data_IF_409624498328
#
_entry.id   IF_409624498328
#
_cell.length_a   1.000
_cell.length_b   1.000
_cell.length_c   1.000
_cell.angle_alpha   90.00
_cell.angle_beta   90.00
_cell.angle_gamma   90.00
#
_symmetry.space_group_name_H-M   'P 1'
#
loop_
_entity.id
_entity.type
_entity.pdbx_description
1 polymer ?
#
# COMPACT_ATOMS: atom_id res chain seq x y z
N UNK A 1 20.52 44.53 6.13
CA UNK A 1 19.58 43.48 6.34
C UNK A 1 19.74 42.49 5.25
N UNK A 2 19.90 41.15 5.99
CA UNK A 2 20.00 40.07 4.75
C UNK A 2 18.79 40.27 3.99
N UNK A 3 19.11 39.69 2.54
CA UNK A 3 17.81 39.77 1.74
C UNK A 3 17.25 38.22 2.31
N UNK A 4 16.09 38.35 1.80
CA UNK A 4 15.26 37.37 2.05
C UNK A 4 14.87 36.64 0.19
N UNK A 5 15.45 35.34 0.16
CA UNK A 5 14.43 34.62 -0.51
C UNK A 5 13.72 33.79 -0.22
N UNK A 6 12.57 34.08 -0.81
CA UNK A 6 11.30 33.16 -0.83
C UNK A 6 10.93 31.93 -1.62
N UNK A 7 11.71 30.74 -1.29
CA UNK A 7 11.52 29.56 -2.36
C UNK A 7 10.13 28.85 -2.51
N UNK A 8 9.52 28.48 -3.66
CA UNK A 8 8.46 28.20 -3.56
C UNK A 8 8.40 27.01 -4.58
N UNK A 9 8.38 25.69 -3.46
CA UNK A 9 8.12 24.17 -4.26
C UNK A 9 7.04 23.73 -4.60
N UNK A 10 7.09 22.80 -5.86
CA UNK A 10 5.96 22.51 -6.36
C UNK A 10 5.75 21.03 -6.53
N UNK A 11 5.51 20.09 -5.70
CA UNK A 11 5.53 18.91 -5.61
C UNK A 11 4.30 18.43 -5.97
N UNK A 12 4.48 17.29 -7.25
CA UNK A 12 3.24 16.33 -8.29
C UNK A 12 2.89 15.23 -7.20
N UNK A 13 3.66 14.79 -6.47
CA UNK A 13 3.73 12.91 -6.18
C UNK A 13 3.97 12.88 -4.70
N UNK A 14 4.47 11.75 -4.47
CA UNK A 14 4.90 11.26 -2.90
C UNK A 14 5.58 10.51 -3.08
N UNK A 15 5.45 9.38 -4.36
CA UNK A 15 6.37 8.66 -4.53
C UNK A 15 8.28 9.04 -4.35
N UNK A 16 9.35 7.79 -4.64
CA UNK A 16 10.66 7.73 -4.51
C UNK A 16 10.99 8.45 -5.42
N UNK A 17 10.22 8.44 -6.92
CA UNK A 17 10.86 9.20 -8.10
C UNK A 17 10.22 10.18 -8.23
N UNK A 18 8.95 10.81 -7.31
CA UNK A 18 8.49 12.32 -7.37
C UNK A 18 8.89 13.06 -6.71
N UNK A 19 10.06 12.91 -5.99
CA UNK A 19 10.64 14.17 -4.77
C UNK A 19 11.29 14.99 -5.81
N UNK A 20 11.44 16.12 -5.26
CA UNK A 20 12.38 17.27 -5.95
C UNK A 20 13.25 16.97 -5.67
N UNK A 21 14.19 17.29 -6.49
CA UNK A 21 16.36 17.53 -6.09
C UNK A 21 16.23 18.35 -5.66
N UNK A 22 16.51 18.67 -4.32
CA UNK A 22 16.97 20.06 -3.50
C UNK A 22 17.96 20.38 -4.10
N UNK A 23 19.34 19.52 -4.20
CA UNK A 23 20.66 19.54 -4.36
C UNK A 23 21.01 20.61 -5.29
N UNK A 24 20.21 20.47 -6.78
CA UNK A 24 20.29 21.73 -8.08
C UNK A 24 20.33 23.08 -6.90
N UNK A 25 19.08 23.09 -6.14
CA UNK A 25 19.13 24.73 -6.07
C UNK A 25 19.77 25.23 -4.90
N UNK A 26 20.11 24.03 -3.84
CA UNK A 26 20.96 24.17 -3.08
C UNK A 26 22.42 24.80 -3.67
N UNK A 27 23.02 23.81 -4.62
CA UNK A 27 23.75 24.33 -5.45
C UNK A 27 24.20 25.72 -6.31
N UNK A 28 23.03 26.13 -6.64
CA UNK A 28 22.70 27.58 -6.92
C UNK A 28 22.68 28.82 -5.92
N UNK A 29 22.24 28.69 -4.65
CA UNK A 29 22.11 29.13 -3.40
C UNK A 29 23.15 29.72 -3.19
N UNK A 30 24.27 28.02 -2.96
CA UNK A 30 25.58 28.62 -2.82
C UNK A 30 26.60 29.47 -3.73
N UNK A 31 26.11 29.23 -4.95
CA UNK A 31 27.34 30.20 -5.96
C UNK A 31 26.36 31.57 -5.47
N UNK A 32 25.08 31.93 -5.62
CA UNK A 32 24.55 33.35 -5.27
C UNK A 32 25.12 33.72 -3.85
N UNK A 33 24.93 33.13 -2.91
CA UNK A 33 26.03 33.11 -1.44
C UNK A 33 27.34 33.54 -1.82
N UNK A 34 28.40 32.81 -2.09
CA UNK A 34 29.39 33.23 -2.55
C UNK A 34 29.68 34.36 -3.44
N UNK A 35 29.19 34.44 -4.57
CA UNK A 35 28.98 35.91 -5.17
C UNK A 35 28.92 36.90 -4.41
N UNK A 36 27.88 37.05 -2.99
CA UNK A 36 27.07 38.57 -2.92
C UNK A 36 28.33 38.16 -2.02
N UNK A 37 28.64 37.40 -1.54
CA UNK A 37 29.71 37.63 -0.20
C UNK A 37 31.17 37.99 -0.53
N UNK A 38 31.45 37.49 -1.65
CA UNK A 38 32.90 38.17 -2.47
C UNK A 38 32.25 39.56 -2.99
N UNK A 39 31.24 40.18 -3.38
CA UNK A 39 31.16 41.63 -3.76
C UNK A 39 30.83 42.52 -2.28
N UNK A 40 30.32 41.82 -1.01
CA UNK A 40 30.03 42.85 0.23
C UNK A 40 31.31 42.27 1.08
N UNK A 41 32.53 41.57 0.76
CA UNK A 41 33.87 41.73 1.44
C UNK A 41 34.62 43.37 1.30
N UNK A 42 34.17 43.78 -0.16
CA UNK A 42 35.16 45.19 -0.25
C UNK A 42 34.48 46.43 0.75
N UNK A 43 32.83 45.77 1.28
CA UNK A 43 32.06 46.90 2.41
C UNK A 43 32.70 45.98 3.82
N UNK A 44 33.61 46.82 4.80
CA UNK A 44 34.13 46.34 6.25
C UNK A 44 32.71 45.70 7.17
N UNK A 45 31.94 44.66 6.77
CA UNK A 45 31.49 44.21 8.15
C UNK A 45 31.26 42.91 7.99
N UNK A 46 32.02 42.25 8.60
CA UNK A 46 32.47 40.83 8.85
C UNK A 46 30.98 40.05 9.15
N UNK A 47 30.17 40.00 9.79
CA UNK A 47 28.70 39.13 10.37
C UNK A 47 27.45 39.19 9.41
N UNK A 48 27.33 40.13 8.49
CA UNK A 48 26.91 39.86 7.19
C UNK A 48 27.10 39.45 5.94
N UNK A 49 28.58 39.30 6.11
CA UNK A 49 29.21 38.76 4.77
C UNK A 49 28.82 37.46 4.68
N UNK A 50 29.03 36.84 5.82
CA UNK A 50 29.34 35.37 6.01
C UNK A 50 28.01 34.94 6.02
N UNK A 51 26.64 35.22 5.82
CA UNK A 51 25.11 35.08 5.64
C UNK A 51 24.57 36.12 5.21
N UNK A 52 24.69 36.66 3.97
CA UNK A 52 23.87 37.58 3.27
C UNK A 52 22.11 37.08 2.84
N UNK A 53 22.06 36.15 2.93
CA UNK A 53 21.12 35.88 2.55
C UNK A 53 19.84 34.82 3.59
N UNK A 54 18.84 34.74 3.87
CA UNK A 54 18.04 34.52 4.54
C UNK A 54 17.27 33.09 3.55
N UNK A 55 16.81 31.99 3.92
CA UNK A 55 15.76 31.48 3.24
C UNK A 55 14.33 31.15 3.86
N UNK A 56 13.30 31.49 3.08
CA UNK A 56 11.87 31.01 3.23
C UNK A 56 11.27 30.09 2.67
N UNK A 57 11.27 28.87 3.49
CA UNK A 57 11.16 27.94 2.09
C UNK A 57 9.71 27.76 2.23
N UNK A 58 8.53 27.74 0.92
CA UNK A 58 7.18 27.15 1.22
C UNK A 58 7.49 26.14 0.21
N UNK A 59 6.50 25.26 0.78
CA UNK A 59 5.96 23.54 -0.04
C UNK A 59 4.94 23.68 -0.72
N UNK A 60 4.82 23.79 -1.94
CA UNK A 60 3.32 23.07 -2.00
C UNK A 60 3.01 21.58 -2.77
N UNK A 61 2.02 20.86 -2.31
CA UNK A 61 1.78 19.69 -2.15
C UNK A 61 0.58 19.59 -2.83
N UNK A 62 -0.03 19.30 -3.47
CA UNK A 62 -1.08 18.77 -3.76
C UNK A 62 -2.40 19.67 -3.32
N UNK A 63 -2.05 21.26 -3.69
CA UNK A 63 -2.85 22.49 -3.23
C UNK A 63 -2.82 22.90 -1.93
N UNK A 64 -2.05 22.27 -1.32
CA UNK A 64 -1.89 22.72 0.29
C UNK A 64 -0.39 23.82 0.26
N UNK A 65 -0.19 25.23 0.35
CA UNK A 65 0.80 25.43 1.11
C UNK A 65 1.58 25.32 2.37
N UNK A 66 2.69 24.65 2.69
CA UNK A 66 2.91 24.01 4.24
C UNK A 66 4.40 25.17 3.62
N UNK A 67 3.94 26.37 5.10
CA UNK A 67 5.07 27.41 4.57
C UNK A 67 6.64 26.48 6.00
N UNK A 68 7.59 27.40 5.97
CA UNK A 68 8.52 26.96 6.69
C UNK A 68 9.17 25.35 6.52
N UNK A 69 8.36 24.45 5.83
CA UNK A 69 8.83 23.06 5.81
C UNK A 69 9.58 23.23 4.51
N UNK A 70 11.17 22.23 4.14
CA UNK A 70 11.60 21.91 2.55
C UNK A 70 11.15 21.17 2.37
N UNK A 71 11.06 20.77 0.78
CA UNK A 71 10.34 19.26 0.21
C UNK A 71 10.92 17.94 0.86
N UNK A 72 12.33 18.14 1.51
CA UNK A 72 13.03 17.15 1.64
C UNK A 72 12.43 16.44 3.14
N UNK A 73 12.02 17.23 3.85
CA UNK A 73 11.73 16.59 5.21
C UNK A 73 10.18 16.23 4.52
N UNK A 74 9.16 16.92 3.85
CA UNK A 74 7.77 16.19 3.37
C UNK A 74 8.11 15.36 3.05
N UNK A 75 8.67 15.23 1.81
CA UNK A 75 9.28 14.04 0.72
C UNK A 75 9.42 12.72 1.39
N UNK A 76 10.58 12.82 2.54
CA UNK A 76 11.03 11.76 3.49
C UNK A 76 9.94 11.32 4.47
N UNK A 77 9.09 11.73 5.06
CA UNK A 77 7.93 11.53 5.41
C UNK A 77 7.00 10.85 4.81
N UNK A 78 6.75 11.64 3.58
CA UNK A 78 5.63 10.63 2.55
C UNK A 78 6.05 9.35 1.79
N UNK A 79 7.67 9.55 1.61
CA UNK A 79 8.18 8.45 0.97
C UNK A 79 8.52 7.22 2.14
N UNK A 80 8.65 7.38 3.11
CA UNK A 80 8.41 6.25 4.24
C UNK A 80 7.38 5.82 4.28
N UNK A 81 6.11 6.65 4.49
CA UNK A 81 4.75 5.98 4.48
C UNK A 81 3.95 5.13 2.69
N UNK A 82 4.81 5.99 2.02
CA UNK A 82 4.38 5.32 0.67
C UNK A 82 5.15 4.28 0.70
N UNK A 83 6.49 3.96 1.54
CA UNK A 83 7.07 2.45 1.25
C UNK A 83 6.72 1.49 2.24
N UNK A 84 6.50 1.99 3.51
CA UNK A 84 6.19 1.08 4.29
C UNK A 84 4.40 0.27 4.39
N UNK A 85 3.83 0.78 4.01
CA UNK A 85 1.98 0.46 3.67
C UNK A 85 2.27 -0.80 2.90
N UNK A 86 2.36 -0.44 1.41
CA UNK A 86 2.72 -1.57 0.72
C UNK A 86 3.33 -2.61 0.90
N UNK A 87 4.72 -2.54 1.30
CA UNK A 87 5.25 -3.42 1.85
C UNK A 87 5.09 -4.59 2.82
N UNK A 88 4.38 -4.19 3.66
CA UNK A 88 3.78 -4.72 5.11
C UNK A 88 2.39 -5.71 4.26
N UNK A 89 1.88 -5.09 3.80
CA UNK A 89 0.59 -5.85 3.11
C UNK A 89 0.98 -6.71 1.87
N UNK A 90 2.09 -6.47 0.96
CA UNK A 90 3.00 -7.66 0.41
C UNK A 90 2.76 -8.87 1.41
N UNK A 91 3.76 -8.44 2.08
CA UNK A 91 4.51 -9.63 3.01
C UNK A 91 3.05 -10.40 4.00
N UNK A 92 2.31 -9.37 4.55
CA UNK A 92 1.07 -10.23 4.98
C UNK A 92 0.45 -10.87 3.46
N UNK A 93 -0.01 -11.02 2.57
CA UNK A 93 -0.51 -11.48 1.29
C UNK A 93 0.12 -12.74 0.67
N UNK A 94 1.26 -12.28 1.16
CA UNK A 94 2.20 -13.45 0.56
C UNK A 94 2.41 -14.76 1.28
N UNK A 95 2.69 -14.36 2.67
CA UNK A 95 2.89 -15.23 4.05
C UNK A 95 1.07 -16.22 4.06
N UNK A 96 -0.44 -14.67 4.24
CA UNK A 96 -1.42 -15.99 4.57
C UNK A 96 -1.59 -16.18 3.60
N UNK A 97 -1.61 -16.23 2.27
CA UNK A 97 -1.59 -16.77 1.03
C UNK A 97 -1.82 -17.75 0.99
N UNK A 98 0.23 -17.53 1.15
CA UNK A 98 0.65 -18.93 0.62
C UNK A 98 0.61 -19.93 1.58
N UNK A 99 0.53 -20.19 3.14
CA UNK A 99 -0.18 -21.00 4.00
C UNK A 99 -1.54 -21.56 3.41
N UNK A 100 -2.35 -20.40 3.25
CA UNK A 100 -4.19 -21.17 2.49
C UNK A 100 -3.73 -22.31 1.54
N UNK A 101 -3.02 -21.90 0.60
CA UNK A 101 -2.68 -22.65 -0.81
C UNK A 101 -2.14 -23.47 -0.12
N UNK A 102 -0.94 -23.70 0.39
CA UNK A 102 -0.18 -24.69 0.99
C UNK A 102 -1.21 -25.81 2.26
N UNK A 103 -1.50 -25.69 3.05
CA UNK A 103 -2.53 -25.78 3.52
C UNK A 103 -3.88 -26.91 3.11
N UNK A 104 -4.40 -26.16 1.92
CA UNK A 104 -5.26 -26.92 0.83
C UNK A 104 -4.41 -28.29 -0.09
N UNK A 105 -3.50 -27.90 -0.47
CA UNK A 105 -2.12 -28.72 -1.01
C UNK A 105 -2.05 -30.11 0.17
N UNK A 106 -1.79 -29.39 1.10
CA UNK A 106 -1.49 -30.96 2.61
C UNK A 106 -2.84 -31.42 2.41
N UNK A 107 -3.93 -30.84 2.97
CA UNK A 107 -5.22 -31.71 3.05
C UNK A 107 -5.22 -32.65 1.83
N UNK A 108 -4.96 -32.38 0.58
CA UNK A 108 -5.14 -33.40 -0.66
C UNK A 108 -4.13 -34.23 -0.76
N UNK A 109 -3.10 -33.98 -0.96
CA UNK A 109 -1.94 -34.78 -0.84
C UNK A 109 -2.58 -36.11 0.50
N UNK A 110 -2.19 -35.40 1.70
CA UNK A 110 -2.88 -36.69 2.60
C UNK A 110 -4.24 -37.00 2.76
N UNK A 111 -5.16 -36.88 1.41
CA UNK A 111 -6.36 -37.39 1.23
C UNK A 111 -7.77 -37.15 2.64
N UNK A 112 -7.32 -36.12 3.51
CA UNK A 112 -7.79 -35.55 4.52
C UNK A 112 -9.08 -35.23 3.82
N UNK A 113 -8.96 -34.42 2.81
CA UNK A 113 -10.54 -33.82 1.81
C UNK A 113 -11.33 -34.57 1.51
N UNK A 114 -11.01 -35.62 1.19
CA UNK A 114 -11.85 -36.65 0.78
C UNK A 114 -12.51 -37.84 1.63
N UNK A 115 -11.63 -37.72 2.90
CA UNK A 115 -12.18 -38.19 4.04
C UNK A 115 -13.45 -37.20 4.56
N UNK A 116 -13.21 -36.21 4.24
CA UNK A 116 -14.07 -34.68 5.34
C UNK A 116 -15.73 -34.82 4.24
N UNK A 117 -15.01 -35.39 2.88
CA UNK A 117 -16.19 -35.61 1.93
C UNK A 117 -16.85 -36.87 1.78
N UNK A 118 -16.66 -37.48 2.82
CA UNK A 118 -17.54 -38.56 2.85
C UNK A 118 -18.24 -38.95 4.18
N UNK A 119 -17.83 -37.84 5.07
CA UNK A 119 -18.03 -37.31 6.42
C UNK A 119 -20.27 -36.95 6.18
N UNK A 120 -21.50 -37.12 6.72
CA UNK A 120 -22.41 -37.28 6.67
C UNK A 120 -22.37 -35.36 6.87
N UNK A 121 -21.62 -34.41 6.28
CA UNK A 121 -21.58 -33.24 6.14
C UNK A 121 -22.15 -32.79 5.18
N UNK A 122 -22.80 -31.27 4.78
CA UNK A 122 -23.29 -30.62 3.57
C UNK A 122 -22.07 -30.33 2.44
N UNK A 123 -21.22 -30.33 1.38
CA UNK A 123 -19.83 -29.78 1.00
C UNK A 123 -20.33 -27.92 1.51
N UNK A 124 -21.08 -27.73 0.83
CA UNK A 124 -21.22 -25.55 1.48
C UNK A 124 -21.02 -25.36 2.75
N UNK A 125 -21.26 -26.44 3.39
CA UNK A 125 -21.12 -26.15 5.39
C UNK A 125 -19.60 -26.13 4.65
N UNK A 126 -18.73 -27.30 4.51
CA UNK A 126 -17.41 -27.49 4.74
C UNK A 126 -16.39 -25.86 4.35
N UNK A 127 -17.34 -25.95 2.69
CA UNK A 127 -16.41 -23.75 2.17
C UNK A 127 -16.33 -23.00 2.92
N UNK A 128 -17.93 -22.88 3.93
CA UNK A 128 -18.19 -21.99 4.37
C UNK A 128 -17.70 -21.55 5.66
N UNK A 129 -17.22 -22.52 6.30
CA UNK A 129 -16.30 -23.28 7.56
C UNK A 129 -15.09 -22.41 7.51
N UNK A 130 -14.59 -22.82 5.70
CA UNK A 130 -13.20 -22.77 5.71
C UNK A 130 -13.17 -21.73 5.27
N UNK A 131 -13.58 -20.26 4.03
CA UNK A 131 -14.32 -18.89 4.20
C UNK A 131 -14.23 -18.67 5.35
N UNK A 132 -14.97 -18.68 5.89
CA UNK A 132 -14.87 -17.39 7.54
C UNK A 132 -14.03 -18.02 8.08
N UNK A 133 -13.20 -18.89 8.36
CA UNK A 133 -11.72 -19.21 9.53
C UNK A 133 -10.68 -18.21 8.39
N UNK A 134 -11.15 -18.09 7.14
CA UNK A 134 -9.95 -17.35 6.40
C UNK A 134 -9.98 -16.06 6.91
N UNK A 135 -11.83 -15.28 7.00
CA UNK A 135 -12.47 -14.42 7.25
C UNK A 135 -11.82 -13.87 8.56
N UNK A 136 -12.06 -14.49 9.76
CA UNK A 136 -11.52 -14.34 10.81
C UNK A 136 -9.88 -13.75 10.99
N UNK A 137 -9.02 -15.05 10.40
CA UNK A 137 -7.51 -15.00 10.22
C UNK A 137 -7.18 -13.42 9.44
N UNK A 138 -7.96 -12.98 8.50
CA UNK A 138 -8.32 -11.94 7.69
C UNK A 138 -8.02 -10.33 8.39
N UNK A 139 -9.39 -10.61 9.64
CA UNK A 139 -9.62 -9.88 10.27
C UNK A 139 -8.72 -9.64 11.17
N UNK A 140 -8.24 -10.66 12.04
CA UNK A 140 -6.66 -10.35 12.92
C UNK A 140 -5.72 -9.86 12.90
N UNK A 141 -5.49 -10.28 11.12
CA UNK A 141 -3.87 -10.00 10.45
C UNK A 141 -4.55 -8.22 10.08
N UNK A 142 -5.38 -7.87 10.18
CA UNK A 142 -5.86 -6.12 9.94
C UNK A 142 -5.59 -5.34 11.49
N UNK A 143 -6.12 -6.16 11.98
CA UNK A 143 -6.09 -5.98 13.57
C UNK A 143 -4.52 -5.71 14.14
N UNK A 144 -3.82 -6.63 13.83
CA UNK A 144 -2.54 -6.62 14.49
C UNK A 144 -1.69 -5.44 13.37
N UNK A 145 -2.05 -5.66 12.14
CA UNK A 145 -1.52 -4.38 11.07
C UNK A 145 -1.65 -3.09 11.99
N UNK A 146 -2.83 -2.67 12.27
CA UNK A 146 -3.31 -1.37 12.61
C UNK A 146 -2.89 -1.18 13.42
N UNK A 147 -2.88 -2.22 14.42
CA UNK A 147 -1.62 -1.82 16.00
C UNK A 147 -0.42 -1.86 15.99
N UNK A 148 0.34 -2.68 15.02
CA UNK A 148 1.89 -2.12 15.06
C UNK A 148 2.11 -1.04 14.03
N UNK A 149 1.32 -1.12 12.65
CA UNK A 149 1.34 0.34 12.32
C UNK A 149 1.34 1.47 13.20
N UNK A 150 0.23 1.69 13.92
CA UNK A 150 0.30 3.05 14.93
C UNK A 150 1.35 3.21 15.73
N UNK A 151 1.73 2.09 16.35
CA UNK A 151 2.85 2.04 16.62
C UNK A 151 3.87 2.82 16.19
N UNK A 152 4.12 1.86 14.49
CA UNK A 152 4.95 2.50 13.71
C UNK A 152 5.47 3.97 13.74
N UNK A 153 3.71 4.75 13.15
CA UNK A 153 3.58 6.00 13.21
C UNK A 153 3.98 6.95 14.46
N UNK A 154 4.12 6.50 15.67
CA UNK A 154 4.30 6.75 17.24
C UNK A 154 5.72 7.16 17.24
N UNK A 155 6.84 6.29 16.78
CA UNK A 155 8.09 6.43 16.55
C UNK A 155 8.39 6.91 15.70
N UNK A 156 7.71 7.52 14.35
CA UNK A 156 8.78 8.62 13.23
C UNK A 156 8.14 9.87 13.93
N UNK A 157 7.11 10.61 14.92
CA UNK A 157 6.52 11.39 15.55
C UNK A 157 7.52 11.99 16.90
N UNK A 158 8.30 11.03 17.66
CA UNK A 158 8.68 11.01 18.38
C UNK A 158 10.39 11.54 17.86
N UNK A 159 10.97 11.31 16.85
CA UNK A 159 12.34 11.57 16.49
C UNK A 159 12.14 12.98 15.04
N UNK A 160 10.77 13.88 14.94
CA UNK A 160 10.83 14.67 13.88
C UNK A 160 10.19 15.69 14.80
N UNK A 161 10.58 16.84 14.58
CA UNK A 161 10.42 18.05 15.75
C UNK A 161 9.40 18.69 14.74
N UNK A 162 8.73 18.44 13.47
CA UNK A 162 7.81 18.96 12.91
C UNK A 162 6.70 17.74 13.07
N UNK A 163 5.01 18.93 13.64
CA UNK A 163 4.04 17.93 13.53
C UNK A 163 3.06 18.34 12.62
N UNK A 164 3.46 17.09 11.99
CA UNK A 164 2.33 17.06 10.58
C UNK A 164 0.69 17.67 10.65
N UNK A 165 0.21 17.85 12.14
CA UNK A 165 -0.80 18.10 12.54
C UNK A 165 -0.99 19.91 11.94
N UNK A 166 -0.06 20.42 12.11
CA UNK A 166 0.14 21.88 11.82
C UNK A 166 -0.14 22.42 10.56
N UNK A 167 0.09 21.45 9.45
CA UNK A 167 -0.07 21.29 8.36
C UNK A 167 -1.57 20.60 7.49
N UNK A 168 -2.76 20.55 8.47
CA UNK A 168 -3.59 19.31 8.00
C UNK A 168 -3.44 17.86 7.98
N UNK A 169 -2.12 17.48 7.55
CA UNK A 169 -1.85 15.86 7.53
C UNK A 169 -1.93 14.94 8.21
N UNK A 170 -3.42 15.14 9.48
CA UNK A 170 -3.74 14.37 10.21
C UNK A 170 -4.75 13.38 9.85
N UNK A 171 -4.87 11.95 10.02
CA UNK A 171 -6.27 11.00 10.06
C UNK A 171 -7.02 11.18 11.10
N UNK A 172 -7.89 11.15 10.90
CA UNK A 172 -9.06 11.32 12.12
C UNK A 172 -9.49 9.65 12.07
N UNK A 173 -10.46 9.32 13.40
CA UNK A 173 -10.34 8.32 13.20
C UNK A 173 -11.25 7.42 12.46
N UNK A 174 -12.22 8.38 11.82
CA UNK A 174 -12.96 7.84 10.67
C UNK A 174 -11.96 7.19 9.60
N UNK A 175 -10.89 8.00 9.45
CA UNK A 175 -9.95 7.57 8.47
C UNK A 175 -9.32 6.25 8.76
N UNK A 176 -8.91 6.03 10.35
CA UNK A 176 -8.52 4.47 10.57
C UNK A 176 -9.60 3.77 10.20
N UNK A 177 -10.60 3.82 10.52
CA UNK A 177 -12.05 3.03 9.89
C UNK A 177 -11.73 2.19 8.97
N UNK A 178 -11.78 3.66 8.16
CA UNK A 178 -11.89 2.81 6.22
C UNK A 178 -10.38 2.26 6.24
N UNK A 179 -9.42 2.81 6.62
CA UNK A 179 -8.11 1.84 6.13
C UNK A 179 -8.27 0.60 6.67
N UNK A 180 -9.07 0.51 7.97
CA UNK A 180 -8.88 -1.07 8.61
C UNK A 180 -10.19 -1.83 7.94
N UNK A 181 -11.35 -1.02 7.03
CA UNK A 181 -12.33 -1.69 6.28
C UNK A 181 -11.64 -2.50 5.06
N UNK A 182 -10.91 -1.42 4.47
CA UNK A 182 -10.23 -1.41 2.97
C UNK A 182 -9.57 -2.74 3.25
N UNK A 183 -8.29 -2.85 4.21
CA UNK A 183 -7.31 -3.52 4.42
C UNK A 183 -7.83 -5.08 4.86
N UNK A 184 -9.13 -5.32 5.53
CA UNK A 184 -10.17 -6.68 5.88
C UNK A 184 -10.52 -7.13 4.92
N UNK A 185 -10.62 -6.37 3.69
CA UNK A 185 -11.56 -6.30 2.60
C UNK A 185 -10.22 -6.80 1.69
N UNK A 186 -9.25 -6.46 1.29
CA UNK A 186 -8.38 -7.03 0.72
C UNK A 186 -7.78 -8.14 1.29
N UNK A 187 -7.70 -8.43 2.50
CA UNK A 187 -6.78 -9.21 2.63
C UNK A 187 -8.16 -10.51 2.83
N UNK A 188 -8.96 -10.32 3.13
CA UNK A 188 -10.29 -11.45 2.86
C UNK A 188 -10.67 -11.83 1.08
N UNK A 189 -10.01 -10.81 0.69
CA UNK A 189 -10.15 -11.09 -1.20
C UNK A 189 -9.10 -11.66 -1.69
N UNK A 190 -7.97 -11.64 -0.78
CA UNK A 190 -6.64 -12.51 -1.02
C UNK A 190 -6.68 -14.05 -0.76
N UNK A 191 -7.47 -14.10 0.72
CA UNK A 191 -7.42 -15.49 0.91
C UNK A 191 -8.53 -16.37 0.12
N UNK A 192 -9.18 -15.48 -0.21
CA UNK A 192 -10.39 -16.16 -0.72
C UNK A 192 -10.25 -16.45 -2.33
N UNK A 193 -9.24 -15.38 -3.32
CA UNK A 193 -8.40 -16.19 -4.12
C UNK A 193 -7.63 -17.10 -3.59
N UNK A 194 -6.47 -17.05 -2.94
CA UNK A 194 -5.78 -18.21 -2.40
C UNK A 194 -6.40 -19.50 -2.62
N UNK A 195 -7.50 -19.61 -1.69
CA UNK A 195 -8.87 -20.55 -1.81
C UNK A 195 -8.60 -21.35 -2.99
N UNK A 196 -9.61 -20.78 -3.79
CA UNK A 196 -9.82 -20.57 -5.11
C UNK A 196 -8.52 -21.31 -5.98
N UNK A 197 -7.32 -21.23 -5.92
CA UNK A 197 -5.67 -21.42 -6.13
C UNK A 197 -5.52 -23.05 -5.40
N UNK A 198 -5.65 -22.44 -4.25
CA UNK A 198 -5.78 -23.95 -3.84
C UNK A 198 -6.12 -25.34 -4.20
N UNK A 199 -7.58 -25.05 -4.51
CA UNK A 199 -8.23 -26.31 -4.82
C UNK A 199 -7.75 -27.04 -5.91
N UNK A 200 -6.69 -26.02 -6.93
CA UNK A 200 -6.29 -26.76 -8.33
C UNK A 200 -4.91 -27.46 -8.18
N UNK A 201 -4.48 -27.16 -6.44
CA UNK A 201 -3.21 -27.88 -6.00
C UNK A 201 -3.36 -29.53 -6.04
N UNK A 202 -2.45 -30.57 -6.24
CA UNK A 202 -2.12 -31.45 -6.64
C UNK A 202 -1.59 -32.42 -5.42
N UNK A 203 -0.46 -31.76 -4.53
CA UNK A 203 -0.37 -32.37 -3.45
C UNK A 203 0.90 -30.85 -2.85
N UNK A 204 1.35 -30.66 -1.69
CA UNK A 204 2.08 -29.65 -1.65
C UNK A 204 2.69 -28.84 -2.19
N UNK A 205 4.11 -29.30 -3.15
CA UNK A 205 5.03 -28.82 -3.77
C UNK A 205 4.52 -28.00 -4.89
N UNK A 206 3.04 -28.34 -5.44
CA UNK A 206 2.43 -28.12 -6.47
C UNK A 206 1.66 -26.14 -5.99
N UNK A 207 1.20 -27.15 -4.65
CA UNK A 207 0.52 -25.99 -4.01
C UNK A 207 1.57 -24.71 -3.74
N UNK A 208 3.05 -25.17 -3.45
CA UNK A 208 4.06 -23.76 -3.08
C UNK A 208 3.98 -22.80 -4.61
N UNK A 209 4.18 -23.60 -5.77
CA UNK A 209 4.06 -23.17 -7.21
C UNK A 209 2.86 -22.10 -7.28
N UNK A 210 1.94 -22.60 -6.75
CA UNK A 210 0.59 -21.55 -7.37
C UNK A 210 0.91 -20.27 -6.31
N UNK A 211 1.02 -20.33 -5.09
CA UNK A 211 1.49 -19.19 -4.66
C UNK A 211 2.40 -17.82 -5.68
N UNK A 212 3.12 -18.57 -6.32
CA UNK A 212 3.96 -17.45 -7.30
C UNK A 212 3.08 -16.28 -8.41
N UNK A 213 1.59 -16.61 -8.61
CA UNK A 213 0.92 -15.69 -9.05
C UNK A 213 0.09 -14.70 -8.23
N UNK A 214 0.06 -15.33 -7.38
CA UNK A 214 -0.30 -14.58 -6.14
C UNK A 214 0.91 -13.06 -5.47
N UNK A 215 1.95 -14.10 -5.42
CA UNK A 215 3.36 -12.93 -4.67
C UNK A 215 3.20 -12.22 -6.44
N UNK A 216 3.18 -12.20 -7.52
CA UNK A 216 3.48 -11.38 -8.59
C UNK A 216 2.28 -10.42 -8.65
N UNK A 217 1.39 -10.72 -8.26
CA UNK A 217 -0.05 -9.64 -8.28
C UNK A 217 -0.10 -8.77 -6.69
N UNK A 218 0.67 -9.34 -5.59
CA UNK A 218 0.75 -8.31 -4.68
C UNK A 218 2.55 -7.81 -5.04
N UNK A 219 3.69 -7.84 -5.32
CA UNK A 219 5.07 -7.35 -5.90
C UNK A 219 4.72 -6.17 -6.65
N UNK A 220 3.49 -6.26 -7.77
CA UNK A 220 3.46 -5.25 -8.74
C UNK A 220 3.17 -3.65 -8.28
N UNK A 221 1.68 -3.89 -7.66
CA UNK A 221 1.03 -2.70 -7.25
C UNK A 221 1.91 -2.27 -6.05
N UNK A 222 2.80 -2.67 -4.87
CA UNK A 222 3.94 -2.75 -4.25
C UNK A 222 4.87 -1.89 -5.16
N UNK A 223 5.40 -2.43 -6.02
CA UNK A 223 6.46 -1.55 -6.75
C UNK A 223 5.68 -0.33 -7.46
N UNK A 224 5.03 -0.09 -8.03
CA UNK A 224 4.21 1.14 -8.69
C UNK A 224 4.10 2.17 -7.39
N UNK A 225 3.48 1.81 -6.68
CA UNK A 225 2.75 2.57 -5.56
C UNK A 225 3.79 3.23 -4.77
N UNK A 226 4.97 2.39 -4.66
CA UNK A 226 6.35 2.92 -3.66
C UNK A 226 7.11 3.81 -4.62
N UNK A 227 7.01 3.69 -5.94
CA UNK A 227 7.94 4.43 -6.89
C UNK A 227 6.88 5.70 -7.57
N UNK A 228 5.56 5.67 -7.55
CA UNK A 228 5.28 7.10 -8.06
C UNK A 228 3.76 6.99 -7.33
N UNK A 229 3.53 8.21 -7.52
CA UNK A 229 2.19 8.54 -6.85
C UNK A 229 0.92 8.22 -7.89
N UNK A 230 -0.59 7.49 -7.36
CA UNK A 230 -1.27 7.11 -8.36
C UNK A 230 -1.73 8.34 -9.03
N UNK A 231 -1.87 9.55 -8.94
CA UNK A 231 -2.32 10.72 -9.75
C UNK A 231 -1.10 11.21 -10.34
N UNK A 232 0.21 10.56 -10.91
CA UNK A 232 1.21 11.03 -11.50
C UNK A 232 1.50 9.75 -12.55
N UNK A 233 0.97 8.80 -12.13
CA UNK A 233 1.05 6.95 -13.16
C UNK A 233 -0.08 7.67 -14.26
N UNK A 234 0.46 7.13 -15.21
CA UNK A 234 0.01 7.04 -16.52
C UNK A 234 -1.25 6.22 -16.54
N UNK A 235 -2.20 7.20 -17.40
CA UNK A 235 -3.80 6.25 -17.79
C UNK A 235 -3.51 4.62 -17.90
N UNK A 236 -2.69 4.19 -18.43
CA UNK A 236 -2.54 2.51 -18.86
C UNK A 236 -2.27 2.21 -17.44
N UNK A 237 -1.40 2.94 -16.55
CA UNK A 237 -1.10 1.70 -15.54
C UNK A 237 -1.87 2.08 -14.49
N UNK A 238 -2.78 3.53 -13.77
CA UNK A 238 -3.55 3.78 -13.12
C UNK A 238 -5.38 2.41 -13.66
N UNK A 239 -5.28 2.32 -14.47
CA UNK A 239 -5.87 1.12 -15.17
C UNK A 239 -5.58 -0.27 -14.11
N UNK A 240 -4.48 -0.50 -14.82
CA UNK A 240 -4.07 -2.02 -14.18
C UNK A 240 -3.65 -1.79 -12.91
N UNK A 241 -3.21 -0.82 -12.15
CA UNK A 241 -3.55 -0.82 -10.69
C UNK A 241 -4.85 -0.65 -10.12
N UNK A 242 -5.53 -0.19 -10.50
CA UNK A 242 -7.13 0.21 -9.47
C UNK A 242 -8.12 -1.58 -10.23
N UNK A 243 -7.54 -1.99 -11.58
CA UNK A 243 -7.59 -3.88 -11.08
C UNK A 243 -7.14 -4.44 -10.55
N UNK A 244 -6.02 -4.30 -9.73
CA UNK A 244 -5.68 -5.58 -8.59
C UNK A 244 -6.43 -4.90 -7.46
N UNK A 245 -7.28 -5.84 -6.60
CA UNK A 245 -7.82 -5.37 -5.49
C UNK A 245 -6.99 -4.92 -4.01
N UNK A 246 -5.74 -5.66 -4.51
CA UNK A 246 -4.59 -5.25 -3.53
C UNK A 246 -3.85 -4.03 -3.21
N UNK A 247 -4.31 -3.60 -4.86
CA UNK A 247 -3.77 -1.64 -4.29
C UNK A 247 -3.93 -0.96 -3.89
N UNK A 248 -5.96 -1.18 -3.59
CA UNK A 248 -6.79 0.00 -2.94
C UNK A 248 -5.94 -0.02 -1.55
N UNK A 249 -6.05 -1.03 -0.71
CA UNK A 249 -5.78 -0.71 1.16
C UNK A 249 -3.93 0.30 0.80
N UNK A 250 -3.20 -0.23 -0.37
CA UNK A 250 -1.54 0.44 -0.33
C UNK A 250 -1.58 1.48 -0.57
N UNK A 251 -3.34 2.10 -0.91
CA UNK A 251 -3.08 3.68 -1.61
C UNK A 251 -4.27 4.32 -0.45
N UNK A 252 -5.26 3.44 0.39
CA UNK A 252 -5.96 3.88 1.33
C UNK A 252 -5.81 5.39 1.92
N UNK A 253 -4.74 4.81 2.98
CA UNK A 253 -3.93 5.84 4.24
C UNK A 253 -3.56 7.16 3.25
N UNK A 254 -2.54 6.80 1.94
CA UNK A 254 -2.28 8.64 1.84
C UNK A 254 -3.52 9.54 1.13
N UNK A 255 -4.20 8.48 0.46
CA UNK A 255 -5.59 9.28 -0.26
C UNK A 255 -6.17 9.94 0.90
N UNK A 256 -6.25 9.36 1.82
CA UNK A 256 -7.30 10.08 2.66
C UNK A 256 -6.29 11.08 3.46
N UNK A 257 -5.15 11.14 3.76
CA UNK A 257 -4.22 12.22 4.02
C UNK A 257 -4.55 13.31 3.26
N UNK A 258 -5.08 13.56 1.90
CA UNK A 258 -5.09 14.32 0.95
C UNK A 258 -6.44 14.40 0.64
N UNK A 259 -7.29 13.88 1.84
CA UNK A 259 -8.71 14.30 1.44
C UNK A 259 -9.42 13.57 0.41
N UNK A 260 -9.01 12.63 -0.70
CA UNK A 260 -9.62 11.74 -2.07
C UNK A 260 -10.63 10.27 -1.44
N UNK A 261 -11.60 10.89 -0.60
CA UNK A 261 -12.11 9.61 0.04
C UNK A 261 -12.92 9.01 -1.48
N UNK A 262 -13.25 9.54 -2.30
CA UNK A 262 -14.26 9.04 -3.41
C UNK A 262 -13.00 7.97 -3.86
N UNK A 263 -11.30 7.99 -3.90
CA UNK A 263 -10.75 6.70 -4.49
C UNK A 263 -10.91 5.50 -3.65
N UNK A 264 -10.77 6.02 -2.35
CA UNK A 264 -10.87 5.24 -1.08
C UNK A 264 -12.19 4.35 -0.60
N UNK A 265 -13.45 5.37 -0.86
CA UNK A 265 -14.50 5.04 -1.11
C UNK A 265 -15.06 3.89 -2.15
N UNK A 266 -14.52 4.36 -3.16
CA UNK A 266 -14.53 3.74 -4.71
C UNK A 266 -13.94 1.87 -4.56
N UNK A 267 -12.63 2.47 -4.19
CA UNK A 267 -11.93 1.37 -3.79
C UNK A 267 -12.43 -0.06 -2.95
N UNK A 268 -12.83 0.52 -1.84
CA UNK A 268 -13.20 -0.59 -0.63
C UNK A 268 -14.79 -1.28 -1.46
N UNK A 269 -15.39 -0.39 -2.40
CA UNK A 269 -16.62 -0.93 -2.99
C UNK A 269 -16.22 -2.34 -4.42
N UNK A 270 -14.99 -1.88 -5.09
CA UNK A 270 -14.46 -2.71 -5.75
C UNK A 270 -14.08 -3.84 -5.10
N UNK A 271 -13.24 -3.89 -4.16
CA UNK A 271 -12.70 -4.96 -3.52
C UNK A 271 -13.69 -5.68 -2.75
N UNK A 272 -14.88 -5.01 -2.03
CA UNK A 272 -16.03 -6.19 -1.57
C UNK A 272 -16.32 -6.66 -2.85
N UNK A 273 -17.24 -6.46 -3.89
CA UNK A 273 -17.28 -6.90 -5.22
C UNK A 273 -16.32 -7.99 -5.83
N UNK A 274 -14.99 -7.94 -5.80
CA UNK A 274 -14.20 -8.59 -6.35
C UNK A 274 -13.83 -9.97 -4.89
N UNK A 275 -14.11 -10.04 -3.70
CA UNK A 275 -14.09 -10.86 -2.80
C UNK A 275 -15.42 -11.27 -3.04
N UNK A 276 -16.46 -10.53 -3.07
CA UNK A 276 -17.99 -11.36 -3.03
C UNK A 276 -17.76 -12.70 -4.18
N UNK A 277 -17.09 -12.40 -5.60
CA UNK A 277 -17.06 -13.01 -6.79
C UNK A 277 -16.33 -13.74 -6.79
N UNK A 278 -15.03 -14.14 -5.67
CA UNK A 278 -14.05 -14.56 -5.20
C UNK A 278 -14.31 -15.87 -4.62
N UNK A 279 -15.54 -15.66 -3.38
CA UNK A 279 -16.12 -16.17 -2.77
C UNK A 279 -17.23 -17.15 -3.64
N UNK A 280 -17.59 -16.29 -4.42
CA UNK A 280 -19.09 -17.00 -5.22
C UNK A 280 -18.28 -18.48 -6.31
N UNK A 281 -16.98 -17.64 -6.69
CA UNK A 281 -16.12 -18.90 -7.36
C UNK A 281 -15.90 -19.84 -6.53
N UNK A 282 -15.30 -20.01 -5.28
CA UNK A 282 -14.80 -20.64 -4.50
C UNK A 282 -15.82 -21.64 -3.93
N UNK A 283 -17.38 -21.13 -3.65
CA UNK A 283 -18.36 -22.27 -3.00
C UNK A 283 -19.01 -23.12 -4.55
N UNK A 284 -18.78 -22.43 -5.91
CA UNK A 284 -18.90 -23.10 -6.71
C UNK A 284 -17.90 -24.39 -7.57
N UNK A 285 -16.85 -23.48 -7.50
CA UNK A 285 -15.52 -25.09 -7.36
C UNK A 285 -16.06 -25.93 -6.44
N UNK A 286 -16.06 -25.80 -5.00
CA UNK A 286 -16.62 -26.57 -4.12
C UNK A 286 -17.38 -27.53 -4.15
N UNK A 287 -18.14 -26.78 -4.23
CA UNK A 287 -19.82 -27.86 -5.03
C UNK A 287 -19.56 -28.65 -5.77
N UNK A 288 -18.95 -28.25 -7.17
CA UNK A 288 -18.55 -29.12 -7.94
C UNK A 288 -17.64 -30.19 -8.08
N UNK A 289 -17.98 -31.56 -8.54
CA UNK A 289 -17.07 -33.39 -8.81
C UNK A 289 -15.66 -31.93 -9.40
N UNK A 290 -15.05 -31.12 -9.77
CA UNK A 290 -13.78 -30.50 -10.34
C UNK A 290 -12.75 -30.81 -8.62
N UNK A 291 -13.23 -30.24 -7.66
CA UNK A 291 -12.26 -30.78 -6.57
C UNK A 291 -11.53 -32.09 -6.53
N UNK A 292 -12.64 -33.21 -7.14
CA UNK A 292 -11.74 -34.42 -6.93
C UNK A 292 -11.05 -34.97 -8.06
N UNK A 293 -11.06 -34.28 -9.50
CA UNK A 293 -11.07 -34.53 -10.73
C UNK A 293 -9.35 -34.01 -10.93
N UNK A 294 -9.54 -32.83 -10.61
CA UNK A 294 -8.46 -31.64 -10.78
C UNK A 294 -8.21 -31.71 -12.63
N UNK A 295 -9.27 -31.47 -13.23
CA UNK A 295 -9.04 -31.95 -14.68
C UNK A 295 -10.70 -31.33 -15.36
N UNK A 296 -10.18 -30.00 -16.13
CA UNK A 296 -11.17 -29.20 -16.72
C UNK A 296 -11.83 -30.02 -17.84
N UNK A 297 -12.67 -31.06 -17.90
CA UNK A 297 -12.61 -32.01 -19.06
C UNK A 297 -13.54 -30.94 -19.48
N UNK A 298 -13.26 -30.43 -20.62
CA UNK A 298 -14.04 -29.51 -21.51
C UNK A 298 -14.60 -30.80 -22.44
N UNK A 299 -16.50 -30.65 -21.85
CA UNK A 299 -16.83 -31.30 -22.83
C UNK A 299 -17.69 -30.99 -23.96
N UNK A 300 -16.84 -31.21 -25.10
CA UNK A 300 -17.38 -30.22 -25.92
C UNK A 300 -18.72 -31.48 -26.40
N UNK A 301 -19.75 -31.00 -26.69
CA UNK A 301 -20.89 -31.48 -27.51
C UNK A 301 -20.88 -31.96 -28.72
#
# INVERSE_FOLDING_TARGET
>A
MPGIIHIYWIMRGAGIMDGISSSAVEGIMYTINQKISEELIKGKNASFVLSPLKREETTIFKGREMEGISPNTIGQMLSSQSTTVPIIMMIIIIMAGGMVISSMGMEKENKTLETLLTLPVKRSSIVAGKIVGSAIVGLLMALVYMVGFSYYLQSFQQSSQINLADYGLTLSIADYILIGISLFLALFAALSLCMVLGTFAKNYKSAQTLTVPVSILAIIPMFMIMFKDFDTLPLMLKIVLFAIPFSHPMMAMRSLLFGNYILVIGGILYVAIFAFAMVMIAVWIFNTDKLLTGRISSRKR
#
